data_IF_501890764871
#
_entry.id   IF_501890764871
#
_cell.length_a   1.000
_cell.length_b   1.000
_cell.length_c   1.000
_cell.angle_alpha   90.00
_cell.angle_beta   90.00
_cell.angle_gamma   90.00
#
_symmetry.space_group_name_H-M   'P 1'
#
loop_
_entity.id
_entity.type
_entity.pdbx_description
1 polymer ?
#
# COMPACT_ATOMS: atom_id res chain seq x y z
N UNK A 1 -59.82 19.02 24.97
CA UNK A 1 -59.77 17.97 23.24
C UNK A 1 -58.14 18.32 22.96
N UNK A 2 -56.97 16.80 23.76
CA UNK A 2 -55.88 17.22 23.48
C UNK A 2 -55.26 16.13 22.01
N UNK A 3 -54.55 17.33 20.74
CA UNK A 3 -54.49 16.75 20.33
C UNK A 3 -52.59 16.21 20.19
N UNK A 4 -52.61 14.81 19.95
CA UNK A 4 -51.32 13.80 20.02
C UNK A 4 -50.97 13.63 18.57
N UNK A 5 -49.41 14.47 18.61
CA UNK A 5 -48.79 14.29 16.87
C UNK A 5 -48.03 13.46 17.45
N UNK A 6 -47.66 12.88 16.46
CA UNK A 6 -47.12 11.17 16.37
C UNK A 6 -45.87 11.68 15.55
N UNK A 7 -44.86 12.03 16.36
CA UNK A 7 -43.49 12.08 15.50
C UNK A 7 -42.94 10.66 14.47
N UNK A 8 -43.30 10.36 13.40
CA UNK A 8 -42.28 8.91 12.80
C UNK A 8 -41.19 9.45 12.65
N UNK A 9 -40.27 8.76 13.47
CA UNK A 9 -38.73 8.85 13.18
C UNK A 9 -38.57 7.51 11.76
N UNK A 10 -38.40 8.03 10.70
CA UNK A 10 -37.74 7.48 9.63
C UNK A 10 -36.33 7.29 9.37
N UNK A 11 -35.80 6.19 10.22
CA UNK A 11 -34.84 5.82 10.23
C UNK A 11 -33.90 5.05 8.93
N UNK A 12 -33.73 5.54 8.20
CA UNK A 12 -32.36 5.19 7.20
C UNK A 12 -31.63 4.14 7.54
N UNK A 13 -31.59 3.10 7.77
CA UNK A 13 -30.37 2.39 7.14
C UNK A 13 -29.51 2.43 6.40
N UNK A 14 -28.71 3.05 6.13
CA UNK A 14 -27.48 3.14 5.32
C UNK A 14 -26.95 1.75 5.17
N UNK A 15 -27.28 1.04 4.34
CA UNK A 15 -26.92 -0.33 3.81
C UNK A 15 -25.40 0.04 3.48
N UNK A 16 -24.97 -0.58 3.88
CA UNK A 16 -23.16 -0.82 3.36
C UNK A 16 -23.36 -1.61 2.09
N UNK A 17 -23.11 -0.91 1.02
CA UNK A 17 -22.68 -1.71 -0.28
C UNK A 17 -21.49 -2.52 -0.05
N UNK A 18 -21.54 -3.56 -0.40
CA UNK A 18 -20.09 -4.31 -0.31
C UNK A 18 -19.93 -4.17 -1.14
N UNK A 19 -18.30 -3.66 -1.16
CA UNK A 19 -17.21 -3.80 -2.25
C UNK A 19 -17.04 -4.93 -3.09
N UNK A 20 -18.01 -4.75 -4.26
CA UNK A 20 -18.10 -6.17 -5.12
C UNK A 20 -16.99 -5.88 -6.48
N UNK A 21 -16.26 -5.06 -6.83
CA UNK A 21 -15.30 -4.65 -7.81
C UNK A 21 -13.74 -4.09 -6.93
N UNK A 22 -12.41 -4.31 -7.62
CA UNK A 22 -11.52 -3.81 -7.41
C UNK A 22 -11.66 -2.00 -7.74
N UNK A 23 -11.22 -1.94 -6.36
CA UNK A 23 -10.90 0.29 -6.57
C UNK A 23 -10.29 0.31 -7.64
N UNK A 24 -10.42 1.11 -8.38
CA UNK A 24 -9.87 1.57 -9.79
C UNK A 24 -10.15 3.19 -9.33
N UNK A 25 -9.11 3.71 -9.62
CA UNK A 25 -9.54 5.65 -9.75
C UNK A 25 -8.63 5.93 -10.81
N UNK A 26 -10.31 6.01 -11.79
CA UNK A 26 -10.45 6.73 -13.00
C UNK A 26 -9.42 8.03 -13.00
N UNK A 27 -9.96 8.84 -12.18
CA UNK A 27 -9.71 10.45 -12.28
C UNK A 27 -7.68 10.52 -12.54
N UNK A 28 -6.88 11.05 -12.87
CA UNK A 28 -5.63 11.30 -12.57
C UNK A 28 -5.44 12.34 -11.12
N UNK A 29 -6.59 12.59 -10.48
CA UNK A 29 -6.35 13.33 -9.69
C UNK A 29 -6.24 12.78 -8.84
N UNK A 30 -6.93 11.93 -8.47
CA UNK A 30 -7.30 10.51 -7.37
C UNK A 30 -5.90 9.82 -7.44
N UNK A 31 -5.51 9.41 -8.45
CA UNK A 31 -4.31 8.70 -8.67
C UNK A 31 -3.14 9.29 -8.36
N UNK A 32 -2.96 10.82 -8.66
CA UNK A 32 -1.79 11.54 -7.57
C UNK A 32 -2.42 11.66 -6.52
N UNK A 33 -3.20 11.51 -5.84
CA UNK A 33 -3.69 12.02 -4.71
C UNK A 33 -3.04 10.61 -3.91
N UNK A 34 -3.76 9.51 -3.94
CA UNK A 34 -3.48 8.05 -4.15
C UNK A 34 -1.86 8.10 -3.74
N UNK A 35 -1.21 8.06 -4.96
CA UNK A 35 0.49 7.91 -5.21
C UNK A 35 1.45 9.11 -3.83
N UNK A 36 0.94 9.84 -3.77
CA UNK A 36 1.82 10.80 -2.76
C UNK A 36 1.29 10.63 -1.59
N UNK A 37 -0.20 9.86 -1.21
CA UNK A 37 -0.51 9.41 0.41
C UNK A 37 0.32 8.02 0.45
N UNK A 38 0.27 6.91 -0.29
CA UNK A 38 0.82 5.68 -0.83
C UNK A 38 2.20 5.61 0.10
N UNK A 39 3.17 6.79 -1.26
CA UNK A 39 4.25 6.65 -1.15
C UNK A 39 5.24 7.41 0.35
N UNK A 40 3.98 8.68 0.96
CA UNK A 40 4.57 9.15 2.01
C UNK A 40 4.32 8.13 3.31
N UNK A 41 3.01 6.93 3.08
CA UNK A 41 2.79 6.55 4.74
C UNK A 41 3.61 5.33 4.51
N UNK A 42 4.48 4.60 3.05
CA UNK A 42 5.36 3.73 3.44
C UNK A 42 6.29 3.99 3.53
N UNK A 43 6.88 5.32 3.60
CA UNK A 43 8.05 6.34 3.81
C UNK A 43 8.14 5.95 5.44
N UNK A 44 6.88 6.50 6.09
CA UNK A 44 7.01 7.00 7.15
C UNK A 44 7.23 5.75 7.96
N UNK A 45 7.07 4.36 7.78
CA UNK A 45 6.94 3.08 8.21
C UNK A 45 8.67 3.33 8.76
N UNK A 46 9.56 3.80 8.17
CA UNK A 46 10.80 3.93 8.18
C UNK A 46 11.28 4.16 9.64
N UNK A 47 10.50 5.31 10.07
CA UNK A 47 10.86 6.63 10.89
C UNK A 47 9.83 5.95 12.29
N UNK A 48 8.58 5.44 11.56
CA UNK A 48 7.81 4.88 13.00
C UNK A 48 6.87 3.75 12.57
N UNK A 49 7.31 2.29 12.49
CA UNK A 49 6.51 1.50 12.17
C UNK A 49 5.55 1.19 13.36
N UNK A 50 4.59 0.74 12.32
CA UNK A 50 3.21 0.72 13.08
C UNK A 50 2.90 -0.74 13.05
N UNK A 51 2.37 -1.47 14.11
CA UNK A 51 1.89 -2.55 14.91
C UNK A 51 1.61 -3.52 13.44
N UNK A 52 0.43 -3.15 12.35
CA UNK A 52 -0.08 -3.88 11.55
C UNK A 52 0.94 -3.97 10.38
N UNK A 53 1.97 -3.61 10.42
CA UNK A 53 3.31 -3.76 9.72
C UNK A 53 3.99 -4.46 10.14
N UNK A 54 4.10 -5.97 9.91
CA UNK A 54 5.24 -7.29 10.16
C UNK A 54 5.46 -8.13 9.12
N UNK A 55 5.25 -7.60 7.93
CA UNK A 55 5.56 -8.24 6.61
C UNK A 55 5.73 -7.20 5.80
N UNK A 56 5.97 -7.50 4.68
CA UNK A 56 6.42 -6.86 3.09
C UNK A 56 5.41 -6.83 2.55
N UNK A 57 4.03 -7.45 2.79
CA UNK A 57 2.39 -7.28 2.45
C UNK A 57 1.82 -6.47 3.75
N UNK A 58 2.30 -6.21 4.44
CA UNK A 58 1.86 -5.76 5.57
C UNK A 58 2.42 -3.85 5.44
N UNK A 59 3.56 -4.04 5.08
CA UNK A 59 3.88 -2.45 4.29
C UNK A 59 2.80 -1.85 3.23
N UNK A 60 2.26 -3.09 2.28
CA UNK A 60 1.74 -2.20 1.58
C UNK A 60 -0.18 -2.23 1.63
N UNK A 61 -0.18 -3.13 2.52
CA UNK A 61 -1.52 -2.90 2.88
C UNK A 61 -2.07 -1.51 4.02
N UNK A 62 -0.92 -1.77 4.69
CA UNK A 62 -0.99 -0.25 5.62
C UNK A 62 -0.96 0.83 4.66
N UNK A 63 0.08 0.99 3.90
CA UNK A 63 0.32 2.06 2.89
C UNK A 63 -1.20 2.50 1.60
N UNK A 64 -1.75 1.04 1.33
CA UNK A 64 -3.09 1.53 0.49
C UNK A 64 -3.82 1.91 1.30
N UNK A 65 -4.76 0.77 2.29
CA UNK A 65 -5.60 1.21 3.28
C UNK A 65 -5.73 2.90 3.93
N UNK A 66 -4.23 3.22 4.12
CA UNK A 66 -4.43 4.38 5.01
C UNK A 66 -4.67 5.66 3.49
N UNK A 67 -3.88 5.32 2.85
CA UNK A 67 -3.77 6.25 1.40
C UNK A 67 -5.03 6.58 0.98
N UNK A 68 -6.27 5.49 1.18
CA UNK A 68 -7.68 5.72 0.50
C UNK A 68 -8.60 6.02 1.61
N UNK A 69 -8.07 7.17 2.94
CA UNK A 69 -8.64 7.33 4.08
C UNK A 69 -9.01 9.04 4.00
N UNK A 70 -9.61 9.73 4.64
CA UNK A 70 -10.12 10.50 5.06
C UNK A 70 -8.98 11.39 5.98
N UNK A 71 -7.87 12.57 5.42
CA UNK A 71 -7.22 12.95 6.07
C UNK A 71 -7.19 13.67 6.97
N UNK A 72 -8.15 13.70 7.83
CA UNK A 72 -8.68 15.18 9.05
C UNK A 72 -7.06 15.04 9.67
N UNK A 73 -7.49 16.61 9.99
CA UNK A 73 -6.97 17.05 11.18
C UNK A 73 -6.38 16.51 12.53
N UNK A 74 -7.48 15.52 12.65
CA UNK A 74 -7.53 14.49 13.69
C UNK A 74 -6.49 13.90 12.85
N UNK A 75 -6.76 12.64 12.25
CA UNK A 75 -6.15 11.96 11.52
C UNK A 75 -4.82 12.44 11.82
N UNK A 76 -4.32 13.10 10.90
CA UNK A 76 -3.25 14.14 10.71
C UNK A 76 -2.06 14.30 12.19
N UNK A 77 -3.19 14.13 13.21
CA UNK A 77 -2.26 14.67 14.81
C UNK A 77 -1.96 13.57 14.83
N UNK A 78 -2.64 12.41 14.69
CA UNK A 78 -2.73 10.76 14.95
C UNK A 78 -1.40 10.04 14.56
N UNK A 79 -1.36 10.20 13.24
CA UNK A 79 -0.37 9.37 12.14
C UNK A 79 0.97 9.77 13.14
N UNK A 80 1.22 10.80 13.92
CA UNK A 80 2.68 10.91 14.51
C UNK A 80 3.67 11.36 13.10
N UNK A 81 3.29 11.79 11.89
CA UNK A 81 4.00 12.72 11.06
C UNK A 81 5.04 13.72 11.40
N UNK A 82 5.85 14.47 11.39
CA UNK A 82 6.37 15.25 11.30
C UNK A 82 6.29 16.71 10.88
N UNK A 83 4.93 16.54 10.01
CA UNK A 83 4.71 17.76 9.39
C UNK A 83 3.48 17.66 8.58
N UNK A 84 2.74 18.56 8.31
CA UNK A 84 1.11 18.45 7.72
C UNK A 84 1.47 18.32 6.39
N UNK A 85 1.19 16.92 6.00
CA UNK A 85 1.27 16.66 4.24
C UNK A 85 0.13 17.80 3.57
N UNK A 86 0.79 18.10 2.69
CA UNK A 86 -0.53 19.12 1.40
C UNK A 86 -0.91 18.63 0.70
N UNK A 87 -1.19 17.38 0.79
CA UNK A 87 -2.16 16.50 -0.30
C UNK A 87 -3.17 16.19 -0.33
N UNK A 88 -4.42 16.54 -1.74
CA UNK A 88 -5.72 15.95 -1.65
C UNK A 88 -6.08 14.75 -1.22
N UNK A 89 -7.13 14.52 -0.28
CA UNK A 89 -7.50 13.42 -0.30
C UNK A 89 -7.98 12.55 -1.90
N UNK A 90 -8.71 11.62 -1.90
CA UNK A 90 -8.90 10.49 -2.73
C UNK A 90 -10.14 10.72 -2.70
N UNK A 91 -11.05 11.40 -3.68
CA UNK A 91 -12.68 11.89 -3.73
C UNK A 91 -13.07 10.64 -4.11
N UNK A 92 -12.48 9.45 -4.98
CA UNK A 92 -13.64 8.26 -5.45
C UNK A 92 -13.31 7.41 -4.21
N UNK A 93 -12.61 7.30 -3.49
CA UNK A 93 -12.06 6.54 -2.40
C UNK A 93 -13.02 5.99 -2.07
N UNK A 94 -13.08 4.38 -1.56
CA UNK A 94 -14.79 3.76 -1.31
C UNK A 94 -14.34 4.07 0.81
N UNK A 95 -15.52 4.51 0.70
CA UNK A 95 -15.95 4.86 2.06
C UNK A 95 -16.76 3.73 2.93
N UNK A 96 -16.09 2.73 3.53
CA UNK A 96 -16.44 2.15 4.51
C UNK A 96 -17.13 2.84 5.54
N UNK A 97 -18.56 1.92 6.20
CA UNK A 97 -18.92 2.93 7.43
C UNK A 97 -18.22 1.86 9.04
N UNK A 98 -17.00 2.39 8.85
CA UNK A 98 -15.77 1.63 9.99
C UNK A 98 -14.71 1.94 9.63
N UNK A 99 -13.67 0.44 10.15
CA UNK A 99 -12.59 0.84 9.69
C UNK A 99 -12.44 -0.16 8.89
N UNK A 100 -13.08 -1.08 8.54
CA UNK A 100 -12.95 -2.44 7.68
C UNK A 100 -13.05 -2.11 6.36
N UNK A 101 -12.30 -2.34 5.66
CA UNK A 101 -12.59 -2.27 4.07
C UNK A 101 -12.06 -3.68 3.28
N UNK A 102 -12.68 -4.74 2.52
CA UNK A 102 -11.99 -5.69 1.61
C UNK A 102 -11.46 -4.87 0.40
N UNK A 103 -10.54 -4.52 0.78
CA UNK A 103 -9.83 -3.57 -0.80
C UNK A 103 -9.05 -4.58 -2.10
N UNK A 104 -8.83 -5.85 -1.13
CA UNK A 104 -7.73 -6.61 -1.67
C UNK A 104 -8.73 -7.83 -2.49
N UNK A 105 -8.34 -7.63 -3.95
CA UNK A 105 -8.90 -9.21 -4.83
C UNK A 105 -8.23 -10.41 -3.85
N UNK A 106 -8.71 -11.39 -3.71
CA UNK A 106 -8.07 -12.95 -2.85
C UNK A 106 -8.36 -13.99 -3.65
N UNK A 107 -9.93 -14.14 -5.16
CA UNK A 107 -9.75 -14.90 -5.88
C UNK A 107 -10.06 -14.26 -6.83
N UNK A 108 -9.60 -15.25 -8.04
CA UNK A 108 -9.76 -15.14 -9.68
C UNK A 108 -10.97 -15.92 -9.92
N UNK A 109 -11.46 -15.06 -11.24
CA UNK A 109 -12.90 -16.09 -11.76
C UNK A 109 -13.77 -14.55 -11.76
N UNK A 110 -14.83 -15.40 -12.62
CA UNK A 110 -16.45 -14.82 -12.56
C UNK A 110 -17.25 -14.25 -11.33
N UNK A 111 -16.18 -14.03 -10.81
CA UNK A 111 -16.88 -13.78 -9.04
C UNK A 111 -16.44 -12.61 -8.07
N UNK A 112 -15.32 -12.45 -8.60
CA UNK A 112 -14.11 -12.27 -7.33
C UNK A 112 -14.08 -12.00 -6.06
N UNK A 113 -13.49 -12.39 -4.72
CA UNK A 113 -13.56 -12.33 -3.74
C UNK A 113 -12.55 -11.10 -3.26
N UNK A 114 -12.96 -10.24 -2.54
CA UNK A 114 -12.12 -9.16 -1.74
C UNK A 114 -12.21 -9.50 -0.47
N UNK A 115 -10.84 -8.95 0.23
CA UNK A 115 -10.81 -8.73 1.61
C UNK A 115 -9.61 -7.85 2.19
N UNK A 116 -9.12 -7.52 3.44
CA UNK A 116 -8.57 -6.58 4.12
C UNK A 116 -7.02 -7.24 3.44
N UNK A 117 -7.06 -8.51 4.08
CA UNK A 117 -5.81 -8.99 4.01
C UNK A 117 -5.02 -10.08 2.71
N UNK A 118 -4.40 -9.59 2.06
CA UNK A 118 -4.02 -10.26 0.67
C UNK A 118 -2.47 -10.33 1.30
N UNK A 119 -1.79 -11.56 0.97
CA UNK A 119 -0.25 -12.24 1.31
C UNK A 119 0.46 -11.08 0.01
N UNK A 120 1.90 -11.48 0.11
CA UNK A 120 2.61 -10.52 -1.44
C UNK A 120 2.16 -10.86 -2.71
N UNK A 121 1.91 -12.62 -2.26
CA UNK A 121 1.67 -13.64 -3.87
C UNK A 121 0.41 -13.08 -4.38
N UNK A 122 -0.66 -12.58 -3.55
CA UNK A 122 -1.96 -11.97 -3.96
C UNK A 122 -1.82 -10.72 -4.12
N UNK A 123 -1.17 -9.78 -3.92
CA UNK A 123 -0.98 -8.74 -3.99
C UNK A 123 -0.44 -8.67 -5.21
N UNK A 124 0.94 -9.23 -5.87
CA UNK A 124 1.34 -9.21 -7.35
C UNK A 124 0.67 -9.85 -8.00
N UNK A 125 -0.01 -10.58 -7.64
CA UNK A 125 -1.11 -11.70 -9.22
C UNK A 125 -2.71 -11.01 -9.37
N UNK A 126 -3.16 -10.52 -8.18
CA UNK A 126 -4.56 -10.54 -8.19
C UNK A 126 -4.63 -8.61 -7.98
N UNK A 127 -3.68 -8.05 -7.60
CA UNK A 127 -4.04 -6.57 -7.27
C UNK A 127 -3.07 -5.78 -8.12
N UNK A 128 -1.78 -6.06 -8.70
CA UNK A 128 -0.99 -5.29 -9.18
C UNK A 128 -1.03 -6.10 -10.78
N UNK A 129 0.01 -5.30 -11.91
CA UNK A 129 0.27 -5.41 -13.05
C UNK A 129 1.16 -5.06 -13.03
N UNK A 130 2.04 -5.92 -14.37
CA UNK A 130 4.07 -6.16 -14.54
C UNK A 130 4.42 -5.03 -15.18
N UNK A 131 5.08 -3.90 -15.11
CA UNK A 131 5.73 -3.33 -15.83
C UNK A 131 7.11 -3.68 -16.61
N UNK A 132 7.29 -4.59 -16.19
CA UNK A 132 8.70 -5.43 -17.20
C UNK A 132 9.66 -5.58 -15.72
N UNK A 133 10.63 -5.48 -16.38
CA UNK A 133 12.14 -5.82 -15.67
C UNK A 133 13.29 -4.66 -15.49
N UNK A 134 12.93 -3.66 -15.87
CA UNK A 134 13.70 -2.98 -16.39
C UNK A 134 13.46 -1.76 -14.76
N UNK A 135 14.15 -1.83 -13.64
CA UNK A 135 14.21 -0.73 -12.75
C UNK A 135 14.25 0.55 -12.95
N UNK A 136 15.12 0.98 -14.23
CA UNK A 136 14.80 2.36 -14.73
C UNK A 136 13.21 2.76 -14.93
N UNK A 137 12.27 2.08 -15.16
CA UNK A 137 11.28 2.48 -16.04
C UNK A 137 10.40 2.71 -14.48
N UNK A 138 11.00 2.49 -13.05
CA UNK A 138 10.13 2.70 -11.82
C UNK A 138 9.84 4.00 -11.20
N UNK A 139 8.78 4.42 -10.96
CA UNK A 139 7.92 5.67 -10.54
C UNK A 139 7.82 5.46 -9.00
N UNK A 140 7.88 6.45 -8.28
CA UNK A 140 7.44 6.25 -6.99
C UNK A 140 5.84 6.11 -6.93
N UNK A 141 5.64 4.87 -5.73
CA UNK A 141 4.81 4.04 -5.43
C UNK A 141 4.58 2.86 -6.46
N UNK A 142 5.54 2.52 -7.15
CA UNK A 142 5.25 0.89 -8.25
C UNK A 142 6.30 0.43 -7.13
N UNK A 143 6.07 -1.29 -7.53
CA UNK A 143 6.24 -2.23 -6.18
C UNK A 143 7.59 -2.69 -6.97
N UNK A 144 8.48 -3.27 -6.09
CA UNK A 144 9.89 -4.11 -6.78
C UNK A 144 9.46 -5.76 -6.20
N UNK A 145 9.26 -6.08 -6.67
CA UNK A 145 8.92 -7.82 -6.51
C UNK A 145 9.97 -8.67 -7.00
N UNK A 146 10.48 -9.64 -5.70
CA UNK A 146 11.41 -10.87 -5.99
C UNK A 146 10.75 -11.99 -5.31
N UNK A 147 11.21 -13.04 -5.85
CA UNK A 147 10.79 -14.55 -5.35
C UNK A 147 11.87 -15.01 -5.09
N UNK A 148 12.36 -15.66 -4.30
CA UNK A 148 13.46 -16.19 -3.50
C UNK A 148 13.41 -17.72 -3.43
N UNK A 149 13.45 -18.60 -4.21
CA UNK A 149 12.82 -20.12 -4.03
C UNK A 149 13.74 -20.71 -3.15
N UNK A 150 13.48 -21.44 -2.17
CA UNK A 150 14.01 -22.00 -1.26
C UNK A 150 13.83 -21.09 0.28
N UNK A 151 13.40 -20.22 0.39
CA UNK A 151 12.69 -19.79 1.69
C UNK A 151 11.36 -19.76 2.10
N UNK A 152 11.01 -20.03 3.37
CA UNK A 152 9.77 -20.22 3.61
C UNK A 152 8.54 -19.49 3.47
N UNK A 153 9.09 -18.23 3.04
CA UNK A 153 7.72 -17.06 2.59
C UNK A 153 9.08 -16.82 1.65
N UNK A 154 8.55 -16.73 0.09
CA UNK A 154 9.79 -16.57 -0.55
C UNK A 154 9.53 -15.43 -2.09
N UNK A 155 8.36 -14.81 -1.22
CA UNK A 155 7.55 -13.51 -1.95
C UNK A 155 7.69 -12.53 -1.31
N UNK A 156 8.46 -11.82 -1.85
CA UNK A 156 9.26 -9.93 -1.14
C UNK A 156 8.79 -8.88 -2.01
N UNK A 157 8.17 -7.82 -1.17
CA UNK A 157 7.91 -6.64 -1.92
C UNK A 157 8.29 -5.58 -1.76
N UNK A 158 8.97 -4.86 -2.01
CA UNK A 158 9.61 -3.67 -1.73
C UNK A 158 8.94 -2.24 -2.30
N UNK A 159 8.88 -1.22 -1.63
CA UNK A 159 8.25 -0.12 -2.07
C UNK A 159 8.97 1.43 -3.12
N UNK A 160 9.08 1.42 -4.13
CA UNK A 160 9.66 2.21 -4.60
C UNK A 160 9.30 4.19 -4.16
N UNK A 161 9.76 4.43 -3.66
CA UNK A 161 9.20 5.44 -2.73
C UNK A 161 9.90 6.57 -3.85
N UNK A 162 10.49 6.46 -4.47
CA UNK A 162 11.47 8.18 -4.83
C UNK A 162 12.33 8.78 -4.43
N UNK A 163 11.98 9.95 -4.21
CA UNK A 163 12.38 11.03 -3.32
C UNK A 163 11.70 10.69 -1.95
N UNK A 164 12.68 10.60 -0.90
CA UNK A 164 11.58 10.30 0.47
C UNK A 164 11.64 11.57 0.99
N UNK A 165 10.48 12.02 2.11
CA UNK A 165 9.66 12.91 2.55
C UNK A 165 10.55 12.89 3.73
N UNK A 166 11.47 12.44 4.15
CA UNK A 166 12.32 12.79 5.45
C UNK A 166 13.71 12.72 5.70
N UNK A 167 14.05 12.48 3.65
CA UNK A 167 15.44 12.76 3.90
C UNK A 167 15.66 13.97 2.85
N UNK A 168 16.65 14.73 2.97
CA UNK A 168 16.76 15.93 2.12
C UNK A 168 17.41 15.72 0.51
N UNK A 169 18.37 14.55 0.76
CA UNK A 169 19.58 14.48 -0.20
C UNK A 169 18.62 14.22 -1.69
N UNK A 170 17.47 14.11 -2.22
CA UNK A 170 17.21 13.71 -3.43
C UNK A 170 16.97 12.58 -4.04
N UNK A 171 18.05 11.62 -3.40
CA UNK A 171 18.14 10.47 -3.88
C UNK A 171 16.75 9.64 -3.96
N UNK A 172 16.88 8.58 -4.71
CA UNK A 172 15.27 7.65 -4.83
C UNK A 172 15.73 6.22 -3.90
N UNK A 173 15.10 6.05 -3.10
CA UNK A 173 14.67 5.17 -2.07
C UNK A 173 13.60 4.27 -1.95
N UNK A 174 14.17 3.12 -1.56
CA UNK A 174 13.16 1.80 -1.65
C UNK A 174 12.61 1.59 0.09
N UNK A 175 11.43 1.38 0.29
CA UNK A 175 11.26 0.90 1.41
C UNK A 175 10.66 -0.27 1.62
N UNK A 176 10.72 -1.31 2.82
CA UNK A 176 10.50 -2.72 2.87
C UNK A 176 10.32 -3.38 3.87
N UNK A 177 9.88 -4.29 4.50
CA UNK A 177 9.86 -4.88 5.63
C UNK A 177 10.73 -6.40 5.55
N UNK A 178 11.55 -6.39 5.95
CA UNK A 178 12.29 -7.72 6.24
C UNK A 178 11.66 -9.30 6.21
N UNK A 179 10.34 -9.15 6.75
CA UNK A 179 9.45 -10.29 7.53
C UNK A 179 10.22 -10.69 8.54
N UNK A 180 9.42 -11.84 9.37
CA UNK A 180 9.82 -12.42 10.39
C UNK A 180 10.92 -13.39 10.12
N UNK A 181 11.84 -13.96 10.82
CA UNK A 181 13.15 -14.09 10.86
C UNK A 181 13.44 -14.99 11.91
N UNK A 182 14.30 -16.02 12.30
CA UNK A 182 14.29 -16.40 13.09
C UNK A 182 15.05 -15.96 14.60
N UNK A 183 15.41 -14.78 14.15
CA UNK A 183 15.77 -14.25 15.87
C UNK A 183 14.63 -12.95 15.96
N UNK A 184 13.13 -12.77 14.99
CA UNK A 184 12.74 -12.05 15.89
C UNK A 184 11.39 -11.17 14.52
N UNK A 185 10.78 -10.70 14.71
CA UNK A 185 9.73 -10.42 13.64
C UNK A 185 10.43 -9.55 12.82
N UNK A 186 11.31 -9.08 12.40
CA UNK A 186 11.79 -8.76 11.29
C UNK A 186 11.46 -6.41 11.59
N UNK A 187 12.04 -5.90 10.72
CA UNK A 187 12.28 -4.58 10.29
C UNK A 187 11.20 -3.82 9.75
N UNK A 188 11.29 -2.68 9.57
CA UNK A 188 11.22 -1.87 8.38
C UNK A 188 12.68 -1.33 8.05
N UNK A 189 12.87 -1.48 6.50
CA UNK A 189 14.26 -0.92 6.07
C UNK A 189 14.36 0.18 4.69
N UNK A 190 15.07 1.15 4.89
CA UNK A 190 15.08 1.93 4.03
C UNK A 190 16.25 2.45 3.27
N UNK A 191 16.63 2.02 2.10
CA UNK A 191 17.85 1.75 1.48
C UNK A 191 17.57 2.72 -0.03
N UNK A 192 18.87 3.63 -0.52
CA UNK A 192 18.93 4.01 -2.12
C UNK A 192 18.58 2.95 -2.87
N UNK A 193 17.86 3.12 -3.80
CA UNK A 193 18.01 2.33 -5.26
C UNK A 193 19.21 2.01 -6.25
N UNK A 194 20.33 3.12 -5.85
CA UNK A 194 21.50 3.03 -6.41
C UNK A 194 22.35 1.90 -5.02
N UNK A 195 22.48 1.84 -3.83
CA UNK A 195 22.34 0.54 -3.13
C UNK A 195 21.88 -0.76 -3.24
N UNK A 196 20.94 -0.38 -3.78
CA UNK A 196 20.08 -1.76 -3.80
C UNK A 196 20.49 -2.31 -5.23
N UNK A 197 20.80 -2.13 -5.44
CA UNK A 197 21.16 -2.41 -7.33
C UNK A 197 22.50 -3.24 -6.89
N UNK A 198 23.26 -2.39 -6.21
CA UNK A 198 24.79 -2.97 -5.66
C UNK A 198 25.08 -3.83 -4.52
N UNK A 199 23.24 -4.38 -4.14
CA UNK A 199 23.48 -5.32 -2.62
C UNK A 199 24.50 -6.32 -2.84
N UNK A 200 25.23 -6.27 -1.55
CA UNK A 200 26.18 -7.47 -1.67
C UNK A 200 25.80 -9.07 -1.86
N UNK A 201 25.00 -9.41 -1.43
CA UNK A 201 23.84 -10.62 -2.08
C UNK A 201 23.59 -10.49 -3.44
N UNK A 202 23.66 -11.18 -4.63
CA UNK A 202 22.96 -10.90 -5.46
C UNK A 202 21.61 -11.45 -5.89
N UNK A 203 21.03 -11.73 -5.31
CA UNK A 203 19.93 -12.11 -5.14
C UNK A 203 18.88 -11.37 -5.27
N UNK A 204 18.81 -9.71 -4.21
CA UNK A 204 18.47 -8.71 -3.89
C UNK A 204 18.55 -7.36 -4.91
N UNK A 205 19.66 -7.97 -6.25
CA UNK A 205 19.60 -6.76 -7.11
C UNK A 205 18.50 -6.64 -7.72
N UNK A 206 17.90 -5.47 -7.83
CA UNK A 206 16.74 -5.45 -9.26
C UNK A 206 17.14 -4.92 -10.42
N UNK A 207 18.10 -6.25 -10.57
CA UNK A 207 18.58 -6.14 -11.84
C UNK A 207 17.97 -7.16 -13.02
N UNK A 208 18.57 -7.43 -14.34
CA UNK A 208 17.27 -7.49 -15.24
C UNK A 208 18.01 -9.59 -14.92
N UNK A 209 19.32 -9.43 -14.99
CA UNK A 209 19.85 -10.43 -15.05
C UNK A 209 19.86 -11.18 -13.40
N UNK A 210 19.22 -11.01 -12.84
CA UNK A 210 18.58 -11.76 -11.96
C UNK A 210 17.59 -12.34 -11.58
N UNK A 211 17.86 -13.77 -11.60
CA UNK A 211 16.68 -14.46 -11.60
C UNK A 211 15.31 -14.41 -10.67
N UNK A 212 16.17 -14.26 -9.23
CA UNK A 212 15.22 -13.94 -8.21
C UNK A 212 14.03 -12.20 -8.67
N UNK A 213 14.98 -11.51 -9.24
CA UNK A 213 13.96 -10.24 -9.43
C UNK A 213 13.07 -10.75 -10.45
N UNK A 214 12.08 -10.90 -10.20
CA UNK A 214 10.62 -11.09 -11.09
C UNK A 214 10.48 -9.79 -11.72
N UNK A 215 10.25 -8.85 -11.40
CA UNK A 215 10.34 -7.40 -11.85
C UNK A 215 9.55 -6.28 -10.97
N UNK A 216 9.18 -4.95 -12.05
CA UNK A 216 8.11 -3.87 -11.31
C UNK A 216 7.15 -4.07 -11.70
N UNK A 217 5.92 -3.95 -10.59
CA UNK A 217 4.94 -3.92 -10.73
C UNK A 217 3.93 -2.29 -10.18
N UNK A 218 2.97 -2.15 -10.73
CA UNK A 218 1.66 -0.95 -10.55
C UNK A 218 0.52 -1.71 -9.74
N UNK A 219 0.43 -1.13 -8.69
CA UNK A 219 -0.98 -1.17 -8.08
C UNK A 219 -2.16 -1.02 -9.49
N UNK A 220 -2.99 -2.21 -9.49
CA UNK A 220 -4.47 -2.01 -10.66
C UNK A 220 -5.17 -0.79 -9.85
N UNK A 221 -4.96 -0.08 -8.84
CA UNK A 221 -6.35 1.43 -8.61
C UNK A 221 -5.18 2.37 -9.37
N UNK A 222 -4.18 2.26 -9.88
CA UNK A 222 -3.36 3.36 -10.48
C UNK A 222 -3.30 2.86 -11.80
#
# INVERSE_FOLDING_TARGET
MLRYVAAVAVSGLLAAVPISAQVRLADESDRAAFRSWFVLLADAQFERQTDDVNDCAGLVRHAVREALRAHTPEWVRRSGLPFVPQFADVRSAPRAAGDSLPLFQVTSGPSPAFAEFADAKTLIHLNARSLGRDPRAVRAGDLLYFHQPGQREPDHLMVFVGRSHFEPDGDDWVVYHTGPQDAGPGEVRKVRLSTLMQHPSPRWRPITANPNFVGVYRLRML
#
